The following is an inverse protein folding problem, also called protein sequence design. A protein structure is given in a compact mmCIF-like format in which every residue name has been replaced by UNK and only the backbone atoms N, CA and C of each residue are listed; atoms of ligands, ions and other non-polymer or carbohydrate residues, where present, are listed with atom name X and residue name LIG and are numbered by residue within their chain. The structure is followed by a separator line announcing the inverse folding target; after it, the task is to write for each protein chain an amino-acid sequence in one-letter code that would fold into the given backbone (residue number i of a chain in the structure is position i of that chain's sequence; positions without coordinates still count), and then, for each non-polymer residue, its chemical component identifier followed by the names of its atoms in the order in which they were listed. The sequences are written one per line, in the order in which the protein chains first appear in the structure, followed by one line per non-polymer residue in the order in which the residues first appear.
data_IF_475201707162
#
_entry.id   IF_475201707162
#
_cell.length_a   1.000
_cell.length_b   1.000
_cell.length_c   1.000
_cell.angle_alpha   90.00
_cell.angle_beta   90.00
_cell.angle_gamma   90.00
#
_symmetry.space_group_name_H-M   'P 1'
#
loop_
_entity.id
_entity.type
_entity.pdbx_description
1 polymer ?
#
# COMPACT_ATOMS: atom_id res chain seq x y z
N UNK A 1 -11.35 12.04 -51.55
CA UNK A 1 -11.19 10.96 -50.70
C UNK A 1 -9.68 11.11 -50.08
N UNK A 2 -8.90 11.97 -49.91
CA UNK A 2 -8.12 12.37 -49.11
C UNK A 2 -7.23 13.76 -48.02
N UNK A 3 -8.57 14.03 -47.34
CA UNK A 3 -8.49 15.06 -46.75
C UNK A 3 -9.33 14.85 -45.32
N UNK A 4 -9.95 13.12 -45.13
CA UNK A 4 -10.63 12.95 -44.04
C UNK A 4 -9.44 12.07 -42.74
N UNK A 5 -8.37 11.68 -43.24
CA UNK A 5 -7.07 10.98 -42.78
C UNK A 5 -6.76 12.22 -41.82
N UNK A 6 -6.30 13.22 -42.11
CA UNK A 6 -5.85 14.38 -41.64
C UNK A 6 -6.32 14.97 -40.31
N UNK A 7 -7.57 14.69 -39.50
CA UNK A 7 -7.99 15.32 -38.59
C UNK A 7 -8.31 13.75 -37.11
N UNK A 8 -7.66 12.74 -37.95
CA UNK A 8 -7.58 11.68 -36.89
C UNK A 8 -6.08 11.90 -36.14
N UNK A 9 -4.68 12.58 -36.77
CA UNK A 9 -3.38 12.46 -36.30
C UNK A 9 -3.25 13.94 -35.06
N UNK A 10 -4.40 14.51 -34.72
CA UNK A 10 -3.95 15.90 -34.20
C UNK A 10 -4.60 15.79 -32.54
N UNK A 11 -4.72 14.30 -32.43
CA UNK A 11 -4.70 14.62 -30.51
C UNK A 11 -4.34 13.39 -29.73
N UNK A 12 -3.41 12.95 -30.61
CA UNK A 12 -2.41 11.33 -29.92
C UNK A 12 -1.23 11.87 -30.02
N UNK A 13 -0.41 12.61 -31.08
CA UNK A 13 0.88 12.97 -31.46
C UNK A 13 1.41 14.41 -30.76
N UNK A 14 2.17 14.25 -29.87
CA UNK A 14 3.27 15.04 -29.54
C UNK A 14 4.05 14.79 -29.30
N UNK A 15 5.42 14.79 -29.84
CA UNK A 15 6.90 14.23 -29.26
C UNK A 15 7.80 12.59 -29.93
N UNK A 16 8.44 12.62 -30.51
CA UNK A 16 9.04 12.18 -31.51
C UNK A 16 10.51 12.20 -31.08
N UNK A 17 11.13 11.32 -30.65
CA UNK A 17 12.50 11.27 -31.58
C UNK A 17 13.07 9.77 -31.77
N UNK A 18 13.43 9.24 -32.85
CA UNK A 18 13.82 7.62 -33.10
C UNK A 18 15.09 7.50 -32.56
N UNK A 19 15.90 6.12 -32.62
CA UNK A 19 16.76 5.71 -33.35
C UNK A 19 16.51 4.21 -33.40
N UNK A 20 17.08 3.15 -34.90
CA UNK A 20 17.15 1.79 -35.03
C UNK A 20 18.22 1.21 -34.08
N UNK A 21 17.72 0.02 -33.74
CA UNK A 21 18.45 -1.37 -33.47
C UNK A 21 18.61 -1.99 -34.45
N UNK A 22 19.98 -2.56 -34.99
CA UNK A 22 19.87 -3.91 -36.07
C UNK A 22 20.39 -5.20 -34.68
N UNK A 23 19.68 -5.86 -34.99
CA UNK A 23 20.08 -7.02 -34.40
C UNK A 23 21.43 -8.09 -34.31
N UNK A 24 22.13 -8.16 -33.42
CA UNK A 24 23.22 -8.92 -33.72
C UNK A 24 23.03 -9.68 -32.50
N UNK A 25 23.21 -11.07 -33.27
CA UNK A 25 23.30 -12.35 -31.77
C UNK A 25 23.83 -12.44 -31.02
N UNK A 26 23.62 -12.27 -29.25
CA UNK A 26 24.37 -12.50 -28.11
C UNK A 26 24.76 -13.52 -27.42
N UNK A 27 25.92 -13.44 -27.31
CA UNK A 27 26.37 -15.04 -26.53
C UNK A 27 26.15 -14.11 -25.02
N UNK A 28 25.93 -14.75 -23.80
CA UNK A 28 25.25 -14.56 -23.03
C UNK A 28 26.26 -13.85 -21.69
N UNK A 29 27.72 -13.89 -22.00
CA UNK A 29 28.61 -13.59 -21.68
C UNK A 29 28.67 -11.70 -22.15
N UNK A 30 28.29 -12.30 -23.62
CA UNK A 30 28.43 -10.42 -23.66
C UNK A 30 27.17 -9.74 -23.49
N UNK A 31 25.92 -10.55 -23.38
CA UNK A 31 25.01 -9.89 -22.82
C UNK A 31 24.83 -9.05 -21.50
N UNK A 32 25.76 -9.76 -20.57
CA UNK A 32 26.03 -8.69 -18.94
C UNK A 32 26.48 -7.75 -19.06
N UNK A 33 27.76 -7.65 -20.07
CA UNK A 33 28.34 -6.60 -19.94
C UNK A 33 27.45 -5.15 -20.90
N UNK A 34 26.33 -5.63 -21.75
CA UNK A 34 25.99 -5.04 -22.84
C UNK A 34 24.58 -4.49 -21.81
N UNK A 35 24.32 -4.96 -20.77
CA UNK A 35 23.42 -4.71 -20.18
C UNK A 35 24.18 -3.37 -18.63
N UNK A 36 25.19 -4.30 -18.38
CA UNK A 36 25.81 -2.98 -16.72
C UNK A 36 26.61 -1.92 -17.52
N UNK A 37 27.16 -1.66 -18.51
CA UNK A 37 27.66 -0.82 -18.57
C UNK A 37 27.34 0.68 -19.27
N UNK A 38 25.87 0.78 -19.35
CA UNK A 38 25.11 1.85 -19.86
C UNK A 38 24.49 2.44 -18.55
N UNK A 39 23.86 1.09 -17.52
CA UNK A 39 24.10 1.50 -15.97
C UNK A 39 24.35 1.85 -14.76
N UNK A 40 25.57 1.55 -15.19
CA UNK A 40 27.12 1.99 -14.44
C UNK A 40 27.21 3.51 -15.48
N UNK A 41 27.37 3.99 -16.52
CA UNK A 41 27.23 5.22 -17.05
C UNK A 41 26.61 5.80 -16.42
N UNK A 42 24.97 5.79 -16.66
CA UNK A 42 23.82 6.60 -16.07
C UNK A 42 23.95 6.72 -14.68
N UNK A 43 24.38 6.08 -14.15
CA UNK A 43 24.65 5.96 -12.44
C UNK A 43 25.99 7.22 -12.12
N UNK A 44 26.70 7.10 -12.50
CA UNK A 44 28.11 7.86 -12.35
C UNK A 44 27.96 9.12 -13.07
N UNK A 45 27.33 9.23 -14.21
CA UNK A 45 26.54 11.02 -14.76
C UNK A 45 26.25 11.65 -13.77
N UNK A 46 25.23 11.03 -12.98
CA UNK A 46 24.50 11.69 -12.24
C UNK A 46 25.40 12.01 -10.68
N UNK A 47 26.35 11.48 -10.36
CA UNK A 47 27.13 11.36 -9.64
C UNK A 47 28.45 12.57 -9.31
N UNK A 48 28.36 12.68 -10.62
CA UNK A 48 29.68 14.35 -11.24
C UNK A 48 28.65 15.22 -11.66
N UNK A 49 27.90 15.24 -11.42
CA UNK A 49 26.96 16.61 -11.33
C UNK A 49 26.98 17.44 -10.38
N UNK A 50 27.26 18.73 -10.94
CA UNK A 50 27.76 19.67 -9.88
C UNK A 50 26.15 20.36 -9.02
N UNK A 51 25.18 20.12 -9.83
CA UNK A 51 23.98 20.75 -9.33
C UNK A 51 23.07 19.76 -8.48
N UNK A 52 23.15 19.52 -7.01
CA UNK A 52 22.84 18.60 -6.48
C UNK A 52 20.88 18.73 -6.96
N UNK A 53 20.03 19.70 -7.28
CA UNK A 53 18.22 20.00 -7.40
C UNK A 53 18.65 18.79 -9.09
N UNK A 54 19.22 19.01 -9.89
CA UNK A 54 19.34 18.30 -11.14
C UNK A 54 19.88 16.91 -10.47
N UNK A 55 20.74 16.68 -10.05
CA UNK A 55 21.49 14.97 -10.02
C UNK A 55 19.83 14.88 -8.88
N UNK A 56 19.27 15.22 -8.09
CA UNK A 56 17.71 14.43 -7.10
C UNK A 56 16.93 14.21 -8.08
N UNK A 57 16.42 14.89 -9.05
CA UNK A 57 15.51 14.45 -10.46
C UNK A 57 16.37 13.14 -11.30
N UNK A 58 17.08 12.72 -10.77
CA UNK A 58 17.96 11.53 -12.12
C UNK A 58 18.21 10.92 -10.84
N UNK A 59 18.07 10.60 -9.35
CA UNK A 59 18.81 9.71 -8.64
C UNK A 59 17.89 8.30 -9.12
N UNK A 60 17.28 8.07 -9.60
CA UNK A 60 16.44 6.88 -10.11
C UNK A 60 17.41 5.82 -10.97
N UNK A 61 19.01 6.34 -11.73
CA UNK A 61 19.54 5.90 -12.04
C UNK A 61 20.60 5.28 -11.76
N UNK A 62 21.00 6.08 -10.47
CA UNK A 62 21.45 5.54 -9.45
C UNK A 62 21.41 3.79 -8.40
N UNK A 63 19.85 4.05 -8.82
CA UNK A 63 18.95 3.46 -7.70
C UNK A 63 19.24 1.99 -8.91
N UNK A 64 18.97 2.14 -10.11
CA UNK A 64 18.90 0.64 -11.11
C UNK A 64 20.20 0.27 -11.36
N UNK A 65 21.00 0.71 -11.11
CA UNK A 65 22.65 0.36 -11.30
C UNK A 65 22.86 -0.29 -9.81
N UNK A 66 22.50 0.22 -8.12
CA UNK A 66 22.61 0.03 -7.46
C UNK A 66 21.52 -1.84 -6.83
N UNK A 67 20.40 -2.05 -7.91
CA UNK A 67 19.77 -2.89 -7.92
C UNK A 67 20.27 -3.90 -8.66
N UNK A 68 21.25 -3.66 -9.56
CA UNK A 68 21.45 -4.30 -10.45
C UNK A 68 22.74 -5.33 -9.98
N UNK A 69 23.72 -4.12 -9.41
CA UNK A 69 24.82 -5.08 -8.35
C UNK A 69 24.41 -5.72 -7.38
N UNK A 70 23.52 -5.32 -6.97
CA UNK A 70 22.73 -5.72 -5.35
C UNK A 70 21.80 -7.44 -6.01
N UNK A 71 21.65 -7.63 -7.39
CA UNK A 71 20.70 -8.98 -8.19
C UNK A 71 22.00 -9.91 -8.28
N UNK A 72 23.11 -9.30 -8.50
CA UNK A 72 24.52 -9.89 -9.11
C UNK A 72 25.57 -10.13 -7.88
N UNK A 73 25.09 -10.17 -6.10
CA UNK A 73 26.00 -10.59 -5.12
C UNK A 73 27.12 -9.57 -4.84
N UNK A 74 26.63 -8.51 -5.53
CA UNK A 74 27.78 -7.17 -5.65
C UNK A 74 27.76 -6.13 -4.95
N UNK A 75 27.22 -6.64 -3.73
CA UNK A 75 26.87 -5.60 -2.49
C UNK A 75 27.68 -4.79 -2.08
N UNK A 76 29.23 -4.89 -1.88
CA UNK A 76 29.81 -3.88 -1.71
C UNK A 76 30.43 -3.31 -2.35
N UNK A 77 30.11 -3.51 -3.96
CA UNK A 77 30.52 -2.58 -4.71
C UNK A 77 29.17 -1.60 -4.95
N UNK A 78 27.87 -1.56 -4.65
CA UNK A 78 27.33 -1.13 -4.33
C UNK A 78 27.25 0.36 -3.38
N UNK A 79 27.96 0.34 -2.47
CA UNK A 79 27.86 0.79 -1.07
C UNK A 79 28.31 2.31 -1.67
N UNK A 80 29.38 2.59 -2.45
CA UNK A 80 29.65 3.92 -2.50
C UNK A 80 28.21 4.65 -3.51
N UNK A 81 28.05 4.28 -4.60
CA UNK A 81 26.13 4.24 -5.17
C UNK A 81 25.95 4.56 -4.04
N UNK A 82 25.20 3.45 -3.20
CA UNK A 82 24.17 3.61 -2.26
C UNK A 82 24.23 5.22 -0.98
N UNK A 83 25.76 5.37 -1.07
CA UNK A 83 26.02 6.41 -0.29
C UNK A 83 25.88 8.08 -0.98
N UNK A 84 26.40 7.86 -2.51
CA UNK A 84 25.94 8.84 -3.29
C UNK A 84 24.13 9.31 -3.29
N UNK A 85 23.20 8.18 -3.87
CA UNK A 85 22.53 8.29 -4.26
C UNK A 85 21.82 8.77 -2.64
N UNK A 86 21.76 8.61 -1.78
CA UNK A 86 21.05 8.69 -0.51
C UNK A 86 21.63 10.07 0.21
N UNK A 87 23.04 10.60 -1.04
CA UNK A 87 23.08 12.45 -0.23
C UNK A 87 22.14 12.84 -1.19
N UNK A 88 21.19 12.76 -1.94
CA UNK A 88 19.99 13.35 -3.43
C UNK A 88 18.63 13.34 -2.26
N UNK A 89 18.89 11.82 -1.97
CA UNK A 89 17.56 11.04 -1.26
C UNK A 89 17.64 10.64 -0.21
N UNK A 90 17.63 11.03 0.59
CA UNK A 90 18.00 10.34 2.56
C UNK A 90 17.02 9.71 2.79
N UNK A 91 15.09 9.81 2.30
CA UNK A 91 14.47 9.09 2.80
C UNK A 91 14.30 7.91 1.94
N UNK A 92 14.70 7.84 0.56
CA UNK A 92 14.50 6.08 0.57
C UNK A 92 15.12 4.72 1.22
N UNK A 93 13.93 4.89 2.02
CA UNK A 93 14.64 3.71 3.28
C UNK A 93 14.84 2.31 2.69
N UNK A 94 14.58 2.11 1.49
CA UNK A 94 14.72 0.26 0.97
C UNK A 94 16.50 0.21 0.42
N UNK A 95 17.19 1.79 0.29
CA UNK A 95 18.37 1.79 0.54
C UNK A 95 18.86 2.60 1.43
N UNK A 96 18.50 3.24 2.54
CA UNK A 96 19.01 2.86 4.05
C UNK A 96 19.17 1.63 4.79
N UNK A 97 17.99 0.63 4.55
CA UNK A 97 18.22 -0.79 4.85
C UNK A 97 19.63 -1.66 3.97
N UNK A 98 19.91 -1.50 2.97
CA UNK A 98 21.03 -2.29 2.02
C UNK A 98 22.14 -1.42 2.79
N UNK A 99 22.43 -0.16 2.59
CA UNK A 99 23.40 0.33 3.19
C UNK A 99 24.04 0.00 5.06
N UNK A 100 22.84 -0.10 5.78
CA UNK A 100 22.70 -0.91 7.05
C UNK A 100 23.19 -2.35 6.99
N UNK A 101 23.00 -3.04 6.25
CA UNK A 101 23.44 -4.49 5.94
C UNK A 101 24.83 -4.42 5.70
N UNK A 102 24.78 -3.83 4.11
CA UNK A 102 26.51 -3.48 4.28
C UNK A 102 27.23 -3.08 5.48
N UNK A 103 27.14 -2.66 5.97
CA UNK A 103 27.83 -1.77 7.19
C UNK A 103 27.96 -2.54 7.91
N UNK A 104 27.03 -3.60 8.13
CA UNK A 104 26.91 -4.76 9.67
C UNK A 104 28.12 -6.14 8.80
N UNK A 105 28.01 -6.08 7.71
CA UNK A 105 28.91 -7.19 6.99
C UNK A 105 30.27 -6.93 7.33
N UNK A 106 30.54 -4.96 7.04
CA UNK A 106 32.00 -4.88 7.39
C UNK A 106 32.75 -4.34 8.73
N UNK A 107 31.76 -4.83 9.74
CA UNK A 107 31.35 -5.10 11.24
C UNK A 107 31.57 -3.76 11.93
N UNK A 108 30.96 -2.51 11.23
CA UNK A 108 30.37 -1.37 11.71
C UNK A 108 29.15 -1.41 12.10
N UNK A 109 28.95 -2.40 13.63
CA UNK A 109 27.64 -2.52 13.76
C UNK A 109 26.82 -1.56 14.47
N UNK A 110 27.43 -0.35 15.04
CA UNK A 110 26.81 0.91 16.15
C UNK A 110 25.92 1.17 14.63
N UNK A 111 26.72 1.64 13.50
CA UNK A 111 26.15 2.77 12.17
C UNK A 111 25.36 1.86 11.62
N UNK A 112 25.63 0.51 11.51
CA UNK A 112 24.59 -0.43 10.91
C UNK A 112 22.94 -0.72 11.86
N UNK A 113 23.15 -0.36 12.78
CA UNK A 113 21.95 -0.14 13.92
C UNK A 113 21.18 0.88 14.21
N UNK A 114 21.91 2.04 14.00
CA UNK A 114 21.42 3.34 13.96
C UNK A 114 20.78 3.47 12.37
N UNK A 115 20.84 3.15 11.32
CA UNK A 115 20.53 3.22 10.10
C UNK A 115 19.29 2.44 10.07
N UNK A 116 19.19 0.70 10.85
CA UNK A 116 18.31 0.29 10.79
C UNK A 116 17.17 0.41 11.73
N UNK A 117 17.83 1.43 13.14
CA UNK A 117 16.41 1.86 13.46
C UNK A 117 15.46 2.60 12.59
N UNK A 118 15.92 3.63 12.09
CA UNK A 118 15.78 4.99 10.80
C UNK A 118 14.51 4.02 9.71
N UNK A 119 15.16 3.13 9.54
CA UNK A 119 14.58 1.96 8.55
C UNK A 119 13.01 1.85 9.28
N UNK A 120 13.53 1.25 10.38
CA UNK A 120 12.18 0.22 11.69
C UNK A 120 11.00 1.17 11.52
N UNK A 121 11.83 2.72 12.01
CA UNK A 121 10.43 3.84 12.57
C UNK A 121 9.79 4.13 11.65
N UNK A 122 10.96 4.15 10.15
CA UNK A 122 9.77 5.29 8.96
C UNK A 122 9.90 5.10 8.19
N UNK A 123 10.38 3.61 7.43
CA UNK A 123 9.51 3.03 6.24
C UNK A 123 8.09 2.42 6.70
N UNK A 124 7.01 2.78 5.78
CA UNK A 124 6.17 1.99 5.49
C UNK A 124 5.71 0.62 4.70
N UNK A 125 6.80 0.47 4.13
CA UNK A 125 7.26 -0.95 3.24
C UNK A 125 7.52 -1.89 4.07
N UNK A 126 6.59 -2.91 4.17
CA UNK A 126 6.94 -4.66 4.98
C UNK A 126 8.08 -5.20 4.83
N UNK A 127 8.57 -5.25 3.38
CA UNK A 127 9.73 -5.77 2.70
C UNK A 127 11.22 -5.02 3.33
N UNK A 128 10.81 -3.62 2.96
CA UNK A 128 12.21 -2.99 3.28
C UNK A 128 12.25 -2.88 5.37
N UNK A 129 11.39 -3.19 5.98
CA UNK A 129 11.50 -2.85 7.43
C UNK A 129 11.96 -4.88 7.33
N UNK A 130 11.53 -5.46 6.97
CA UNK A 130 11.93 -7.17 7.28
C UNK A 130 13.34 -7.08 7.41
N UNK A 131 14.23 -6.22 6.03
CA UNK A 131 15.69 -6.60 5.49
C UNK A 131 16.12 -6.31 7.14
N UNK A 132 15.55 -5.19 8.14
CA UNK A 132 16.78 -4.64 9.43
C UNK A 132 15.87 -5.04 10.59
N UNK A 133 15.25 -6.25 10.62
CA UNK A 133 14.68 -6.79 11.85
C UNK A 133 15.67 -7.23 12.87
N UNK A 134 16.51 -8.39 11.82
CA UNK A 134 18.02 -9.42 12.28
C UNK A 134 18.88 -7.75 13.22
N UNK A 135 19.42 -6.87 12.51
CA UNK A 135 20.00 -5.99 12.86
C UNK A 135 19.33 -5.32 14.42
N UNK A 136 18.35 -5.22 14.69
CA UNK A 136 17.75 -4.52 15.33
C UNK A 136 17.27 -5.75 16.83
N UNK A 137 17.62 -6.75 16.72
CA UNK A 137 17.79 -8.14 17.33
C UNK A 137 16.00 -8.65 17.45
N UNK A 138 15.21 -8.07 16.47
CA UNK A 138 14.04 -8.18 15.97
C UNK A 138 13.89 -9.94 15.15
N UNK A 139 12.54 -10.23 15.01
CA UNK A 139 12.47 -11.11 14.71
C UNK A 139 11.04 -11.31 13.66
N UNK A 140 11.25 -11.84 12.58
CA UNK A 140 10.02 -11.62 11.69
C UNK A 140 8.60 -12.09 12.06
N UNK A 141 8.01 -12.14 11.71
CA UNK A 141 6.21 -11.99 12.42
C UNK A 141 5.58 -13.67 11.87
N UNK A 142 5.85 -14.15 12.54
CA UNK A 142 4.29 -15.35 11.98
C UNK A 142 3.06 -15.13 11.21
N UNK A 143 3.06 -15.70 10.24
CA UNK A 143 1.53 -15.19 9.72
C UNK A 143 0.40 -15.68 11.12
N UNK A 144 -0.72 -14.70 11.47
CA UNK A 144 -1.53 -14.57 11.94
C UNK A 144 -2.13 -16.24 12.27
N UNK A 145 -2.77 -16.96 12.98
CA UNK A 145 -3.30 -17.74 13.32
C UNK A 145 -4.43 -18.02 12.14
N UNK A 146 -5.19 -18.92 11.61
CA UNK A 146 -6.13 -18.84 10.78
C UNK A 146 -7.39 -18.82 11.84
N UNK A 147 -9.04 -18.31 11.71
CA UNK A 147 -9.78 -17.88 12.42
C UNK A 147 -10.55 -19.34 12.37
N UNK A 148 -10.38 -20.50 11.42
CA UNK A 148 -11.01 -21.54 12.09
C UNK A 148 -10.11 -22.03 13.84
N UNK A 149 -9.54 -21.76 13.97
CA UNK A 149 -8.69 -21.89 15.81
C UNK A 149 -8.86 -21.14 16.97
N UNK A 150 -10.06 -20.26 16.53
CA UNK A 150 -10.65 -19.64 17.97
C UNK A 150 -10.89 -20.33 19.12
N UNK A 151 -9.95 -19.79 20.38
CA UNK A 151 -10.78 -20.27 21.50
C UNK A 151 -10.29 -19.09 22.54
N UNK A 152 -11.14 -17.98 23.66
CA UNK A 152 -11.23 -17.57 23.82
C UNK A 152 -11.93 -17.50 25.16
N UNK A 153 -11.74 -17.00 26.29
CA UNK A 153 -12.21 -17.50 27.68
C UNK A 153 -12.79 -16.20 27.95
N UNK A 154 -13.10 -15.05 27.69
CA UNK A 154 -13.67 -13.66 28.15
C UNK A 154 -13.81 -12.41 27.26
N UNK A 155 -14.18 -11.29 27.49
CA UNK A 155 -14.21 -10.25 26.51
C UNK A 155 -12.80 -10.10 25.86
N UNK A 156 -13.03 -10.63 24.53
CA UNK A 156 -11.23 -10.62 23.69
C UNK A 156 -11.73 -9.26 22.67
N UNK A 157 -10.79 -8.72 22.61
CA UNK A 157 -10.70 -7.81 21.42
C UNK A 157 -9.98 -8.99 20.04
N UNK A 158 -11.28 -9.22 18.61
CA UNK A 158 -11.05 -9.64 17.89
C UNK A 158 -10.23 -8.78 16.96
N UNK A 159 -9.02 -8.87 16.42
CA UNK A 159 -8.48 -8.46 15.33
C UNK A 159 -8.26 -9.38 14.19
N UNK A 160 -9.41 -8.95 12.86
CA UNK A 160 -8.92 -9.38 11.90
C UNK A 160 -8.24 -8.98 10.59
N UNK A 161 -7.69 -9.49 10.11
CA UNK A 161 -7.03 -8.74 8.77
C UNK A 161 -7.34 -9.15 7.67
N UNK A 162 -7.61 -7.87 6.71
CA UNK A 162 -8.72 -8.25 5.44
C UNK A 162 -7.69 -7.95 4.29
N UNK A 163 -7.18 -8.82 3.29
CA UNK A 163 -6.28 -8.46 2.65
C UNK A 163 -4.92 -8.82 2.43
N UNK A 164 -4.10 -8.42 2.07
CA UNK A 164 -2.44 -8.47 2.21
C UNK A 164 -2.02 -6.61 2.84
N UNK A 165 -1.57 -7.22 4.00
CA UNK A 165 -1.61 -6.16 5.21
C UNK A 165 0.11 -6.11 5.58
N UNK A 166 0.66 -4.74 6.68
CA UNK A 166 1.61 -4.69 7.29
C UNK A 166 1.52 -5.62 8.59
N UNK A 167 1.96 -6.81 8.50
CA UNK A 167 1.91 -7.70 9.59
C UNK A 167 2.49 -7.50 10.97
N UNK A 168 3.51 -6.54 10.56
CA UNK A 168 4.44 -5.85 12.14
C UNK A 168 3.74 -4.81 12.54
N UNK A 169 3.05 -4.08 11.52
CA UNK A 169 2.21 -2.95 11.77
C UNK A 169 1.10 -3.27 13.20
N UNK A 170 0.26 -4.50 12.76
CA UNK A 170 -0.36 -4.85 13.29
C UNK A 170 -0.25 -5.62 14.58
N UNK A 171 0.81 -6.66 14.34
CA UNK A 171 1.25 -7.13 16.23
C UNK A 171 1.57 -5.80 16.41
N UNK A 172 2.10 -4.55 16.47
CA UNK A 172 2.83 -3.78 17.38
C UNK A 172 1.39 -3.00 18.02
N UNK A 173 0.40 -2.71 16.59
CA UNK A 173 -0.85 -2.22 17.50
C UNK A 173 -1.60 -3.10 18.40
N UNK A 174 -1.65 -4.39 18.18
CA UNK A 174 -1.94 -5.57 19.29
C UNK A 174 -1.67 -5.50 20.48
N UNK A 175 0.13 -4.89 20.45
CA UNK A 175 0.42 -4.59 21.98
C UNK A 175 0.48 -3.39 22.26
N UNK A 176 0.00 -2.77 21.54
CA UNK A 176 -0.39 -1.18 22.13
C UNK A 176 -1.78 -0.82 22.52
N UNK A 177 -2.72 -2.08 22.45
CA UNK A 177 -3.80 -1.89 22.74
C UNK A 177 -3.62 -2.65 24.09
N UNK A 178 -3.53 -3.85 24.11
CA UNK A 178 -3.31 -4.60 25.03
C UNK A 178 -2.62 -3.86 26.24
N UNK A 179 -1.23 -3.14 26.51
CA UNK A 179 -0.71 -2.82 27.32
C UNK A 179 -1.59 -1.01 27.75
N UNK A 180 -2.22 -0.77 26.79
CA UNK A 180 -3.10 0.74 26.81
C UNK A 180 -4.46 0.22 27.83
N UNK A 181 -5.56 -0.31 26.93
CA UNK A 181 -6.09 -1.14 27.18
C UNK A 181 -6.26 -2.00 28.51
N UNK A 182 -5.85 -3.06 28.49
CA UNK A 182 -5.71 -4.19 29.73
C UNK A 182 -6.85 -5.12 29.49
N UNK A 183 -6.83 -5.52 27.95
CA UNK A 183 -7.64 -6.64 27.28
C UNK A 183 -6.78 -7.13 26.48
N UNK A 184 -7.26 -8.49 26.82
CA UNK A 184 -7.24 -9.78 25.60
C UNK A 184 -6.92 -8.78 24.24
N UNK A 185 -5.92 -9.14 23.32
CA UNK A 185 -6.48 -8.29 21.83
C UNK A 185 -5.41 -9.70 21.12
N UNK A 186 -6.92 -10.51 20.45
CA UNK A 186 -6.24 -11.62 19.21
C UNK A 186 -6.16 -10.93 18.29
N UNK A 187 -4.97 -11.53 16.92
CA UNK A 187 -5.10 -11.09 15.85
C UNK A 187 -5.46 -12.27 15.10
N UNK A 188 -6.04 -12.65 14.24
CA UNK A 188 -6.53 -13.94 13.12
C UNK A 188 -6.19 -12.96 11.42
N UNK A 189 -5.78 -13.74 10.86
CA UNK A 189 -5.82 -13.86 9.13
C UNK A 189 -6.80 -14.18 8.63
N UNK A 190 -7.44 -13.05 8.04
CA UNK A 190 -8.72 -13.89 7.03
C UNK A 190 -8.48 -13.69 5.97
N UNK A 191 -9.18 -15.56 6.19
CA UNK A 191 -9.21 -16.20 5.00
C UNK A 191 -9.96 -16.04 4.04
N UNK A 192 -9.38 -15.82 2.25
CA UNK A 192 -10.44 -15.65 1.76
C UNK A 192 -10.55 -14.38 0.17
N UNK A 193 -10.98 -14.85 -0.59
CA UNK A 193 -11.13 -14.00 -1.71
C UNK A 193 -11.27 -12.69 -1.79
N UNK A 194 -10.88 -11.44 -1.54
CA UNK A 194 -11.33 -10.54 -1.38
C UNK A 194 -12.34 -10.10 -2.31
N UNK A 195 -13.72 -10.06 -1.94
CA UNK A 195 -14.86 -8.45 -2.94
C UNK A 195 -13.97 -7.88 -3.89
N UNK A 196 -14.70 -7.76 -4.93
CA UNK A 196 -14.45 -6.94 -5.92
C UNK A 196 -14.64 -5.65 -5.25
N UNK A 197 -13.75 -4.57 -5.58
CA UNK A 197 -14.31 -2.52 -4.97
C UNK A 197 -15.12 -2.72 -5.66
N UNK A 198 -15.70 -2.17 -4.87
CA UNK A 198 -17.11 -0.90 -5.34
C UNK A 198 -16.86 -0.21 -6.13
N UNK A 199 -15.89 0.60 -6.11
CA UNK A 199 -15.07 1.64 -6.99
C UNK A 199 -13.78 1.58 -7.18
N UNK A 200 -14.12 1.66 -8.71
CA UNK A 200 -12.54 1.55 -9.25
C UNK A 200 -12.61 2.54 -10.05
N UNK A 201 -11.22 3.04 -10.65
CA UNK A 201 -11.00 3.85 -11.31
C UNK A 201 -11.11 3.22 -13.22
N UNK A 202 -10.22 2.11 -12.82
CA UNK A 202 -10.09 0.67 -14.00
C UNK A 202 -11.97 0.70 -14.53
N UNK A 203 -12.82 0.18 -13.83
CA UNK A 203 -14.28 0.32 -13.87
C UNK A 203 -14.69 1.42 -14.47
N UNK A 204 -14.40 2.39 -13.97
CA UNK A 204 -15.31 3.82 -14.50
C UNK A 204 -14.39 4.27 -15.83
N UNK A 205 -13.13 4.05 -16.41
CA UNK A 205 -12.42 4.49 -17.87
C UNK A 205 -12.88 3.24 -18.83
N UNK A 206 -12.87 2.33 -18.21
CA UNK A 206 -13.76 1.17 -19.19
C UNK A 206 -14.87 1.26 -19.54
N UNK A 207 -15.93 1.68 -18.79
CA UNK A 207 -16.86 2.21 -18.70
C UNK A 207 -17.44 3.49 -19.59
N UNK A 208 -16.51 4.38 -19.30
CA UNK A 208 -16.39 5.72 -19.96
C UNK A 208 -16.00 5.44 -21.76
N UNK A 209 -15.16 4.48 -21.84
CA UNK A 209 -14.91 4.28 -23.44
C UNK A 209 -15.30 2.89 -24.20
N UNK A 210 -15.80 2.30 -23.70
CA UNK A 210 -16.28 0.95 -24.23
C UNK A 210 -17.60 1.33 -25.21
N UNK A 211 -18.38 1.69 -24.66
CA UNK A 211 -19.29 1.91 -25.53
C UNK A 211 -19.08 2.74 -27.21
N UNK A 212 -17.84 3.61 -27.10
CA UNK A 212 -17.32 4.48 -27.98
C UNK A 212 -16.93 3.52 -29.20
N UNK A 213 -15.55 2.90 -28.53
CA UNK A 213 -14.82 2.12 -28.90
C UNK A 213 -15.54 0.43 -29.92
N UNK A 214 -16.42 0.04 -29.01
CA UNK A 214 -17.28 -1.18 -29.84
C UNK A 214 -18.19 -0.37 -31.17
N UNK A 215 -18.39 0.56 -30.83
CA UNK A 215 -19.11 1.02 -32.08
C UNK A 215 -18.28 1.67 -33.54
N UNK A 216 -17.04 0.99 -33.11
CA UNK A 216 -15.77 1.98 -34.77
C UNK A 216 -15.92 1.08 -35.32
N UNK A 217 -16.19 1.09 -36.22
CA UNK A 217 -16.19 0.29 -37.94
C UNK A 217 -15.07 -0.77 -37.77
N UNK A 218 -13.42 -0.02 -37.56
CA UNK A 218 -13.01 -0.79 -37.43
C UNK A 218 -13.10 -1.70 -37.14
N UNK A 219 -13.30 -1.33 -35.27
CA UNK A 219 -13.34 -2.79 -34.37
C UNK A 219 -14.15 -3.71 -34.75
N UNK A 220 -15.90 -3.07 -34.97
CA UNK A 220 -16.65 -3.50 -35.91
C UNK A 220 -16.00 -4.52 -36.82
N UNK A 221 -15.29 -4.15 -37.87
CA UNK A 221 -14.34 -5.54 -38.46
C UNK A 221 -13.99 -6.48 -38.20
N UNK A 222 -12.91 -5.43 -37.22
CA UNK A 222 -12.17 -6.97 -36.64
C UNK A 222 -12.42 -7.67 -35.90
N UNK A 223 -14.11 -7.48 -34.97
CA UNK A 223 -14.57 -8.51 -34.24
C UNK A 223 -15.15 -9.52 -35.08
N UNK A 224 -15.79 -9.04 -36.09
CA UNK A 224 -16.25 -9.67 -37.07
C UNK A 224 -15.14 -10.68 -38.04
N UNK A 225 -14.22 -10.57 -37.96
CA UNK A 225 -13.18 -11.24 -38.34
C UNK A 225 -12.74 -12.58 -37.69
N UNK A 226 -12.57 -11.57 -36.52
CA UNK A 226 -12.16 -12.67 -35.12
C UNK A 226 -13.12 -13.76 -34.76
N UNK A 227 -14.06 -13.27 -35.45
CA UNK A 227 -15.70 -14.07 -34.78
C UNK A 227 -16.01 -13.87 -33.38
N UNK A 228 -16.02 -12.60 -32.88
CA UNK A 228 -15.57 -12.48 -31.25
C UNK A 228 -17.36 -11.88 -31.35
N UNK A 229 -17.87 -12.22 -29.69
CA UNK A 229 -18.83 -11.86 -29.18
C UNK A 229 -19.19 -10.65 -28.89
N UNK A 230 -19.66 -9.54 -29.17
CA UNK A 230 -20.09 -8.77 -28.74
C UNK A 230 -20.77 -8.25 -27.25
N UNK A 231 -21.32 -9.17 -26.96
CA UNK A 231 -22.40 -9.14 -25.26
C UNK A 231 -21.20 -9.60 -24.59
N UNK A 232 -20.34 -10.28 -24.63
CA UNK A 232 -19.45 -10.48 -23.76
C UNK A 232 -18.17 -9.41 -23.61
N UNK A 233 -17.83 -8.58 -24.52
CA UNK A 233 -17.10 -7.72 -24.62
C UNK A 233 -17.95 -6.39 -23.77
N UNK A 234 -19.32 -6.66 -23.86
CA UNK A 234 -19.89 -5.67 -22.76
C UNK A 234 -20.34 -5.81 -21.72
N UNK A 235 -19.37 -7.09 -21.25
CA UNK A 235 -20.00 -7.41 -19.52
C UNK A 235 -18.62 -7.80 -18.89
N UNK A 236 -17.42 -8.34 -20.02
CA UNK A 236 -16.34 -8.53 -19.36
C UNK A 236 -14.88 -7.38 -19.63
N UNK A 237 -14.90 -6.69 -18.78
CA UNK A 237 -13.75 -6.00 -18.46
C UNK A 237 -12.40 -6.42 -19.13
N UNK A 238 -11.88 -7.49 -18.39
CA UNK A 238 -10.66 -7.89 -19.23
C UNK A 238 -9.98 -8.38 -20.03
N UNK A 239 -11.87 -9.24 -20.85
CA UNK A 239 -11.37 -9.93 -22.15
C UNK A 239 -12.07 -8.32 -22.98
N UNK A 240 -12.37 -7.30 -22.40
CA UNK A 240 -12.40 -6.22 -23.34
C UNK A 240 -11.08 -5.51 -23.69
N UNK A 241 -10.36 -5.53 -22.53
CA UNK A 241 -8.98 -5.11 -22.48
C UNK A 241 -7.84 -5.62 -23.48
N UNK A 242 -8.04 -6.87 -23.06
CA UNK A 242 -7.25 -8.26 -23.38
C UNK A 242 -7.28 -7.94 -25.63
N UNK A 243 -8.91 -7.98 -25.46
CA UNK A 243 -8.96 -7.97 -27.09
C UNK A 243 -8.79 -6.24 -27.88
N UNK A 244 -8.91 -5.10 -27.18
CA UNK A 244 -8.52 -3.92 -27.85
C UNK A 244 -6.94 -3.62 -27.94
N UNK A 245 -6.22 -4.67 -26.61
CA UNK A 245 -4.95 -4.80 -26.71
C UNK A 245 -4.28 -5.35 -28.24
N UNK A 246 -5.44 -6.17 -28.38
CA UNK A 246 -4.94 -7.40 -29.68
C UNK A 246 -5.30 -6.58 -31.04
N UNK A 247 -6.46 -5.55 -31.06
CA UNK A 247 -6.69 -5.39 -32.19
C UNK A 247 -5.62 -3.90 -32.73
N UNK A 248 -5.61 -3.30 -31.13
CA UNK A 248 -4.23 -1.96 -31.27
C UNK A 248 -2.46 -2.75 -31.99
N UNK A 249 -2.31 -3.77 -31.08
CA UNK A 249 -1.46 -4.20 -31.83
C UNK A 249 -1.45 -4.55 -33.27
N UNK A 250 -2.50 -4.71 -33.83
CA UNK A 250 -2.12 -5.33 -35.26
C UNK A 250 -2.39 -3.81 -35.84
N UNK A 251 -2.90 -2.55 -35.81
CA UNK A 251 -2.85 -1.58 -36.54
C UNK A 251 -1.55 -0.24 -35.92
N UNK A 252 -1.23 -0.36 -34.83
CA UNK A 252 -0.33 0.72 -34.00
C UNK A 252 0.09 -0.32 -32.72
N UNK A 253 1.34 -0.80 -33.06
CA UNK A 253 1.79 -1.21 -31.44
C UNK A 253 2.27 -0.61 -30.40
N UNK A 254 2.73 0.80 -30.82
CA UNK A 254 2.96 1.69 -29.53
C UNK A 254 1.51 2.16 -29.06
N UNK A 255 0.69 2.56 -29.58
CA UNK A 255 -0.63 2.50 -29.03
C UNK A 255 -1.04 1.38 -28.14
N UNK A 256 -1.11 0.49 -28.63
CA UNK A 256 -1.21 -1.30 -27.86
C UNK A 256 -0.37 -1.21 -26.78
N UNK A 257 0.63 -0.96 -26.72
CA UNK A 257 1.70 -0.68 -25.64
C UNK A 257 0.97 0.63 -24.20
N UNK A 258 0.82 1.61 -24.88
CA UNK A 258 0.39 2.88 -24.55
C UNK A 258 -1.13 2.88 -23.15
N UNK A 259 -2.23 1.67 -24.44
CA UNK A 259 -3.09 1.24 -24.06
C UNK A 259 -3.41 0.14 -22.94
N UNK A 260 -2.19 -0.82 -23.30
CA UNK A 260 -2.26 -1.67 -22.17
C UNK A 260 -1.43 -1.25 -20.76
N UNK A 261 -0.46 -0.38 -20.52
CA UNK A 261 0.11 0.58 -19.58
C UNK A 261 -0.99 1.35 -18.97
N UNK A 262 -1.80 1.78 -19.49
CA UNK A 262 -2.90 3.00 -18.54
C UNK A 262 -4.16 1.86 -18.33
N UNK A 263 -4.28 0.68 -19.09
CA UNK A 263 -4.93 0.03 -18.34
C UNK A 263 -4.29 -0.61 -17.19
N UNK A 264 -3.29 -1.21 -17.15
CA UNK A 264 -2.34 -1.55 -15.83
C UNK A 264 -2.81 -0.40 -14.96
N UNK A 265 -1.50 0.84 -15.20
CA UNK A 265 -2.48 1.96 -14.39
C UNK A 265 -3.55 1.71 -13.65
N UNK A 266 -4.55 1.93 -14.04
CA UNK A 266 -5.71 2.07 -13.95
C UNK A 266 -6.54 1.06 -13.28
N UNK A 267 -5.50 -0.13 -12.94
CA UNK A 267 -6.00 -1.07 -12.01
C UNK A 267 -5.70 -0.64 -10.62
N UNK A 268 -4.30 -0.14 -11.04
CA UNK A 268 -3.23 0.08 -9.62
C UNK A 268 -4.13 1.26 -9.01
N UNK A 269 -4.26 2.39 -9.55
CA UNK A 269 -5.22 3.47 -9.13
C UNK A 269 -6.65 2.58 -8.08
N UNK A 270 -6.55 4.62 -7.51
CA UNK A 270 -7.49 4.25 -6.34
C UNK A 270 -8.61 3.21 -6.59
N UNK A 271 -8.64 1.89 -5.95
CA UNK A 271 -9.77 0.97 -5.56
C UNK A 271 -10.15 1.41 -4.23
N UNK A 272 -11.54 1.47 -4.21
CA UNK A 272 -12.20 1.85 -2.87
C UNK A 272 -13.40 0.41 -2.51
N UNK A 273 -13.36 0.24 -1.43
CA UNK A 273 -14.68 -0.77 -1.24
C UNK A 273 -15.86 0.13 -0.15
N UNK A 274 -16.83 -0.70 -0.04
CA UNK A 274 -17.52 -0.11 0.86
C UNK A 274 -17.97 -0.64 2.21
N UNK A 275 -17.95 -0.38 2.97
CA UNK A 275 -18.19 -0.35 4.53
C UNK A 275 -19.09 -1.92 4.17
N UNK A 276 -20.42 -1.67 4.25
CA UNK A 276 -21.09 -3.15 3.86
C UNK A 276 -20.93 -4.17 3.07
N UNK A 277 -19.70 -4.08 2.39
CA UNK A 277 -19.36 -5.25 0.98
C UNK A 277 -18.38 -5.63 2.29
N UNK A 278 -17.17 -4.86 2.88
CA UNK A 278 -16.37 -5.66 3.74
C UNK A 278 -17.15 -6.40 5.08
N UNK A 279 -17.79 -5.46 5.49
CA UNK A 279 -18.34 -6.06 6.86
C UNK A 279 -18.98 -7.56 6.67
N UNK A 280 -19.92 -7.56 5.73
CA UNK A 280 -20.80 -8.53 5.47
C UNK A 280 -19.25 -10.11 4.79
N UNK A 281 -18.51 -9.58 4.11
CA UNK A 281 -17.13 -10.50 4.37
C UNK A 281 -16.05 -10.80 5.52
N UNK A 282 -16.19 -9.58 6.16
CA UNK A 282 -15.58 -10.08 7.91
C UNK A 282 -16.61 -10.94 8.60
N UNK A 283 -17.84 -10.95 8.31
CA UNK A 283 -18.76 -11.44 9.17
C UNK A 283 -18.42 -13.12 8.41
N UNK A 284 -19.00 -13.29 7.48
CA UNK A 284 -18.80 -14.99 6.54
C UNK A 284 -17.33 -15.15 7.13
N UNK A 285 -16.63 -14.76 7.23
CA UNK A 285 -14.79 -15.30 7.84
C UNK A 285 -14.87 -16.03 9.37
N UNK A 286 -16.06 -14.99 9.62
CA UNK A 286 -15.80 -15.47 11.42
C UNK A 286 -16.99 -16.46 11.73
N UNK A 287 -17.85 -16.67 11.10
CA UNK A 287 -19.13 -17.31 11.55
C UNK A 287 -18.85 -18.38 12.03
N UNK A 288 -17.88 -19.43 11.47
CA UNK A 288 -17.54 -20.88 12.43
C UNK A 288 -17.19 -20.61 13.73
N UNK A 289 -16.56 -19.12 14.00
CA UNK A 289 -16.52 -19.68 15.20
C UNK A 289 -16.59 -18.50 16.63
N UNK A 290 -17.72 -17.42 15.65
CA UNK A 290 -18.73 -16.31 16.49
C UNK A 290 -19.41 -16.79 17.95
N UNK A 291 -18.16 -16.30 19.01
CA UNK A 291 -19.00 -16.44 20.34
C UNK A 291 -19.74 -14.94 20.64
N UNK A 292 -20.20 -15.01 21.77
CA UNK A 292 -21.33 -13.78 22.49
C UNK A 292 -20.56 -12.49 22.68
N UNK A 293 -19.13 -13.04 23.14
CA UNK A 293 -18.32 -12.17 23.96
C UNK A 293 -17.35 -11.53 23.63
N UNK A 294 -17.31 -10.94 21.87
CA UNK A 294 -16.40 -10.73 20.63
C UNK A 294 -16.60 -9.24 20.48
N UNK A 295 -15.67 -8.35 20.34
CA UNK A 295 -15.32 -7.11 19.40
C UNK A 295 -14.37 -7.09 18.56
N UNK A 296 -15.35 -7.39 17.59
CA UNK A 296 -14.54 -7.83 16.19
C UNK A 296 -14.45 -6.50 15.52
N UNK A 297 -13.21 -6.07 15.03
CA UNK A 297 -12.52 -5.12 14.25
C UNK A 297 -11.65 -5.61 13.14
N UNK A 298 -11.89 -5.96 11.96
CA UNK A 298 -11.80 -5.64 10.64
C UNK A 298 -10.39 -4.69 10.43
N UNK A 299 -9.29 -4.99 10.19
CA UNK A 299 -7.87 -4.13 10.04
C UNK A 299 -7.77 -4.27 8.34
N UNK A 300 -7.72 -3.13 7.54
CA UNK A 300 -7.28 -3.36 6.33
C UNK A 300 -5.90 -2.08 5.73
N UNK A 301 -5.28 -2.64 4.68
CA UNK A 301 -4.74 -1.44 3.86
C UNK A 301 -5.41 -0.93 2.33
N UNK A 302 -6.91 -1.63 2.11
CA UNK A 302 -8.05 -0.80 1.44
C UNK A 302 -8.64 0.15 1.59
N UNK A 303 -8.59 1.06 0.95
CA UNK A 303 -9.18 2.39 1.18
C UNK A 303 -11.09 2.40 0.87
N UNK A 304 -11.61 2.62 1.53
CA UNK A 304 -13.16 2.22 2.40
C UNK A 304 -14.14 3.74 2.19
N UNK A 305 -15.29 3.37 1.99
CA UNK A 305 -16.09 4.62 1.88
C UNK A 305 -17.53 4.07 2.62
N UNK A 306 -18.60 4.86 2.97
CA UNK A 306 -19.84 4.49 3.36
C UNK A 306 -21.11 5.85 2.78
N UNK A 307 -22.21 4.96 2.37
CA UNK A 307 -23.07 5.77 1.89
C UNK A 307 -22.66 6.69 0.65
N UNK A 308 -22.89 8.07 0.75
CA UNK A 308 -22.42 8.83 -0.27
C UNK A 308 -21.07 9.54 0.36
N UNK A 309 -20.36 9.52 1.20
CA UNK A 309 -18.75 9.54 1.68
C UNK A 309 -17.98 9.63 0.53
N UNK A 310 -17.05 10.20 0.63
CA UNK A 310 -15.91 10.19 -0.52
C UNK A 310 -14.79 9.24 0.41
N UNK A 311 -14.67 8.97 1.43
CA UNK A 311 -14.43 7.67 2.04
C UNK A 311 -14.41 7.55 3.51
N UNK A 312 -14.10 7.01 4.88
CA UNK A 312 -14.09 6.98 5.48
C UNK A 312 -12.76 6.53 6.15
N UNK A 313 -12.30 6.58 7.48
CA UNK A 313 -10.91 5.89 8.09
C UNK A 313 -11.24 4.54 8.71
N UNK A 314 -12.54 4.25 9.08
CA UNK A 314 -13.47 3.36 9.24
C UNK A 314 -15.12 3.54 9.45
N UNK A 315 -15.61 1.79 9.22
CA UNK A 315 -16.93 2.12 9.61
C UNK A 315 -17.46 1.08 10.54
N UNK A 316 -18.81 1.24 11.59
CA UNK A 316 -18.17 0.61 12.65
C UNK A 316 -19.89 0.14 12.36
N UNK A 317 -20.66 -0.96 12.68
CA UNK A 317 -21.90 -1.37 13.21
C UNK A 317 -21.87 -1.13 14.83
N UNK A 318 -22.50 -0.52 15.90
CA UNK A 318 -22.30 -0.12 17.11
C UNK A 318 -22.83 -1.58 17.57
N UNK A 319 -22.04 -2.10 18.74
CA UNK A 319 -22.10 -3.02 19.47
C UNK A 319 -22.07 -4.59 18.46
N UNK A 320 -21.60 -4.72 17.38
CA UNK A 320 -21.27 -5.54 16.47
C UNK A 320 -19.71 -6.06 15.96
N UNK A 321 -19.82 -4.86 15.18
CA UNK A 321 -18.27 -5.15 14.13
C UNK A 321 -17.92 -3.63 14.07
N UNK A 322 -16.43 -2.85 13.73
CA UNK A 322 -15.70 -2.67 12.79
C UNK A 322 -14.86 -2.74 11.82
N UNK A 323 -14.82 -1.81 10.66
CA UNK A 323 -13.44 -2.07 10.11
C UNK A 323 -12.72 -0.94 9.86
N UNK A 324 -11.38 -1.11 10.25
CA UNK A 324 -10.47 0.28 10.15
C UNK A 324 -9.64 0.09 8.93
N UNK A 325 -9.46 0.79 8.36
CA UNK A 325 -8.73 1.12 6.96
C UNK A 325 -7.80 2.14 7.29
N UNK A 326 -6.15 1.92 7.42
CA UNK A 326 -5.06 2.36 7.10
C UNK A 326 -4.68 3.37 5.87
N UNK A 327 -5.05 2.85 4.90
CA UNK A 327 -4.98 3.39 3.63
C UNK A 327 -4.69 4.56 3.44
N UNK A 328 -5.54 5.53 4.19
CA UNK A 328 -5.42 6.97 4.04
C UNK A 328 -4.53 7.62 5.55
N UNK A 329 -3.70 6.89 6.04
CA UNK A 329 -2.78 7.08 7.35
C UNK A 329 -1.49 7.34 6.41
N UNK A 330 -1.61 6.42 5.28
CA UNK A 330 0.04 6.02 4.76
C UNK A 330 0.14 7.57 4.00
N UNK A 331 1.90 7.55 4.19
CA UNK A 331 2.37 8.80 3.63
C UNK A 331 2.20 8.95 2.14
N UNK A 332 2.72 8.12 1.51
CA UNK A 332 2.20 7.97 0.06
C UNK A 332 0.54 8.45 -0.32
N UNK A 333 0.11 8.01 0.07
CA UNK A 333 -1.56 8.33 -0.33
C UNK A 333 -1.63 10.18 0.30
N UNK A 334 -1.17 10.38 0.96
CA UNK A 334 -1.29 12.07 1.65
C UNK A 334 -0.20 12.77 0.91
N UNK A 335 1.07 12.28 -0.05
CA UNK A 335 2.27 13.33 -0.29
C UNK A 335 2.97 13.24 0.77
N UNK A 336 2.88 12.65 1.71
CA UNK A 336 3.73 12.77 2.79
C UNK A 336 4.91 11.97 2.82
N UNK A 337 6.04 12.32 3.73
CA UNK A 337 6.99 11.45 4.02
C UNK A 337 6.71 10.12 4.61
N UNK A 338 7.80 8.81 3.77
CA UNK A 338 6.73 7.60 5.07
C UNK A 338 7.09 7.87 6.61
N UNK A 339 6.24 7.56 7.82
CA UNK A 339 6.85 7.78 8.96
C UNK A 339 5.73 6.43 9.96
N UNK A 340 6.76 5.22 9.51
CA UNK A 340 5.52 3.87 9.91
C UNK A 340 5.44 4.39 11.56
N UNK A 341 5.89 4.95 12.46
CA UNK A 341 5.56 5.60 13.73
C UNK A 341 4.60 6.26 13.60
N UNK A 342 4.42 6.97 12.97
CA UNK A 342 3.23 8.02 12.60
C UNK A 342 1.62 7.43 12.39
N UNK A 343 2.18 5.82 11.34
CA UNK A 343 1.12 5.44 10.54
C UNK A 343 0.73 4.34 11.86
N UNK A 344 1.37 3.91 12.59
CA UNK A 344 1.13 3.62 13.91
C UNK A 344 0.09 4.13 15.20
N UNK A 345 0.76 5.21 15.31
CA UNK A 345 -0.09 6.23 16.00
C UNK A 345 -1.92 6.57 15.48
N UNK A 346 -1.72 6.64 13.85
CA UNK A 346 -2.83 7.05 13.35
C UNK A 346 -3.68 6.27 13.75
N UNK A 347 -3.47 4.72 13.16
CA UNK A 347 -3.88 3.24 13.21
C UNK A 347 -4.63 3.22 14.79
N UNK A 348 -3.59 3.58 16.15
CA UNK A 348 -4.18 3.22 17.28
C UNK A 348 -5.16 4.10 17.78
N UNK A 349 -5.04 5.62 17.27
CA UNK A 349 -6.06 6.90 17.42
C UNK A 349 -7.52 6.25 17.02
N UNK A 350 -7.58 5.61 15.95
CA UNK A 350 -8.43 5.25 15.11
C UNK A 350 -9.19 3.87 15.30
N UNK A 351 -8.29 3.33 16.34
CA UNK A 351 -8.51 1.60 17.25
C UNK A 351 -9.75 2.39 18.22
N UNK A 352 -8.96 3.60 18.96
CA UNK A 352 -9.56 3.89 20.32
C UNK A 352 -10.69 4.68 20.08
N UNK A 353 -11.32 5.20 18.84
CA UNK A 353 -12.18 5.68 18.46
C UNK A 353 -13.80 4.36 18.14
N UNK A 354 -13.08 3.92 17.55
CA UNK A 354 -13.76 2.73 17.07
C UNK A 354 -14.14 1.82 18.19
N UNK A 355 -13.53 1.28 18.88
CA UNK A 355 -13.27 0.64 19.99
C UNK A 355 -14.59 0.83 21.58
N UNK A 356 -14.91 2.46 21.43
CA UNK A 356 -15.32 3.17 21.96
C UNK A 356 -16.74 2.99 21.38
N UNK A 357 -17.09 3.24 20.19
CA UNK A 357 -18.47 3.34 19.21
C UNK A 357 -18.51 1.66 19.68
N UNK A 358 -18.28 0.90 19.46
CA UNK A 358 -18.21 -0.34 20.04
C UNK A 358 -19.09 -1.16 21.34
N UNK A 359 -18.44 -0.08 22.08
CA UNK A 359 -18.85 -0.42 23.72
C UNK A 359 -20.30 1.07 23.61
N UNK A 360 -21.10 1.26 22.88
CA UNK A 360 -22.20 1.87 22.95
C UNK A 360 -21.75 3.01 23.04
N UNK A 361 -20.75 4.19 23.14
CA UNK A 361 -20.25 5.31 23.52
C UNK A 361 -20.39 6.11 22.31
N UNK A 362 -21.26 7.51 22.80
CA UNK A 362 -21.43 8.56 21.44
C UNK A 362 -19.87 8.94 21.10
N UNK A 363 -19.80 10.13 20.16
CA UNK A 363 -18.05 10.67 20.24
C UNK A 363 -18.16 11.38 21.32
N UNK A 364 -16.90 11.78 21.72
CA UNK A 364 -16.26 12.60 22.28
C UNK A 364 -16.48 14.26 22.18
N UNK A 365 -16.40 14.71 22.72
CA UNK A 365 -16.48 16.59 22.84
C UNK A 365 -15.55 17.24 23.36
N UNK A 366 -14.50 16.43 24.00
CA UNK A 366 -13.45 17.28 24.71
C UNK A 366 -11.89 17.00 23.46
N UNK A 367 -11.61 17.82 23.42
CA UNK A 367 -10.92 17.51 21.97
C UNK A 367 -9.40 17.34 22.23
N UNK A 368 -9.11 17.20 24.04
CA UNK A 368 -7.88 16.34 24.00
C UNK A 368 -8.67 14.88 24.03
N UNK A 369 -8.76 14.36 23.05
CA UNK A 369 -9.13 12.64 23.30
C UNK A 369 -9.02 11.78 22.00
N UNK A 370 -8.35 10.54 21.96
CA UNK A 370 -8.38 9.39 20.75
C UNK A 370 -9.44 9.97 20.33
N UNK A 371 -11.25 10.04 20.57
CA UNK A 371 -12.25 9.64 20.44
C UNK A 371 -12.76 11.05 19.91
N UNK A 372 -12.17 11.98 19.97
CA UNK A 372 -12.76 13.15 19.03
C UNK A 372 -13.19 13.06 17.75
N UNK A 373 -13.84 13.76 16.43
CA UNK A 373 -14.16 13.23 15.57
C UNK A 373 -13.20 13.90 14.74
N UNK A 374 -11.90 13.57 13.86
CA UNK A 374 -11.54 14.73 13.20
C UNK A 374 -12.06 14.65 11.80
N UNK A 375 -12.08 16.07 11.08
CA UNK A 375 -12.34 16.26 9.78
C UNK A 375 -11.23 16.20 8.61
N UNK A 376 -10.04 16.31 9.06
CA UNK A 376 -8.83 16.06 8.30
C UNK A 376 -8.18 15.17 8.94
N UNK A 377 -6.79 14.71 7.68
CA UNK A 377 -5.92 13.97 8.61
C UNK A 377 -4.98 14.72 9.55
N UNK A 378 -4.46 15.74 9.25
CA UNK A 378 -4.16 16.94 10.50
C UNK A 378 -4.69 17.08 11.01
N UNK A 379 -5.93 17.14 11.89
CA UNK A 379 -7.25 17.37 12.96
C UNK A 379 -6.92 15.64 13.51
N UNK A 380 -6.57 14.79 12.82
CA UNK A 380 -6.60 13.42 13.54
C UNK A 380 -5.07 13.23 13.96
N UNK A 381 -3.88 14.19 13.10
CA UNK A 381 -2.60 14.19 14.15
C UNK A 381 -2.67 14.81 15.28
N UNK A 382 -3.31 15.87 15.76
CA UNK A 382 -3.59 16.43 16.92
C UNK A 382 -4.24 15.88 18.43
N UNK A 383 -5.15 15.25 17.24
CA UNK A 383 -5.43 13.99 18.55
C UNK A 383 -4.27 12.93 19.22
N UNK A 384 -4.46 13.14 20.54
CA UNK A 384 -3.88 12.34 21.53
C UNK A 384 -3.47 10.89 21.16
N UNK A 385 -2.63 10.46 21.41
CA UNK A 385 -2.73 8.52 21.71
C UNK A 385 -3.31 8.03 22.73
N UNK A 386 -4.55 8.71 23.33
CA UNK A 386 -5.14 8.13 24.94
C UNK A 386 -6.50 9.34 24.90
N UNK A 387 -6.98 8.09 25.60
CA UNK A 387 -8.19 8.60 26.08
C UNK A 387 -8.50 9.80 27.07
N UNK A 388 -9.87 10.77 27.07
CA UNK A 388 -9.72 11.59 28.47
C UNK A 388 -10.10 10.87 29.53
N UNK A 389 -10.50 11.67 30.70
CA UNK A 389 -10.97 10.96 32.02
C UNK A 389 -12.34 10.37 31.76
N UNK A 390 -13.58 11.10 31.27
CA UNK A 390 -14.55 10.53 31.02
C UNK A 390 -14.86 9.49 30.31
N UNK A 391 -14.04 9.43 28.91
CA UNK A 391 -14.06 8.46 27.98
C UNK A 391 -13.52 7.02 28.70
N UNK A 392 -12.15 7.15 29.52
CA UNK A 392 -11.49 5.98 30.22
C UNK A 392 -12.77 5.61 31.28
N UNK A 393 -13.05 6.19 32.11
CA UNK A 393 -13.75 5.74 33.00
C UNK A 393 -15.04 5.08 32.68
N UNK A 394 -15.59 6.10 31.52
CA UNK A 394 -17.11 5.14 31.17
C UNK A 394 -16.38 3.91 30.47
N UNK A 395 -15.50 3.89 29.83
CA UNK A 395 -15.29 2.35 28.76
C UNK A 395 -14.28 1.16 30.57
N UNK A 396 -13.23 2.04 31.17
CA UNK A 396 -13.44 0.78 32.62
C UNK A 396 -14.27 0.87 33.54
N UNK A 397 -15.88 1.11 33.49
CA UNK A 397 -17.09 0.79 33.92
C UNK A 397 -18.10 -0.05 33.09
N UNK A 398 -17.88 0.12 31.68
CA UNK A 398 -18.59 -0.36 30.87
C UNK A 398 -18.20 -1.84 30.99
N UNK A 399 -16.82 -2.22 30.57
CA UNK A 399 -16.24 -3.43 30.38
C UNK A 399 -15.61 -4.08 31.58
N UNK A 400 -15.80 -3.25 33.00
CA UNK A 400 -15.25 -3.61 34.58
C UNK A 400 -13.74 -4.42 34.08
N UNK A 401 -12.79 -2.96 33.46
CA UNK A 401 -11.30 -3.39 32.76
C UNK A 401 -10.17 -2.09 33.89
N UNK A 402 -9.73 -1.63 33.89
CA UNK A 402 -8.25 -0.92 33.98
C UNK A 402 -7.74 -0.54 33.16
N UNK A 403 -7.74 0.53 32.38
CA UNK A 403 -6.97 1.28 31.38
C UNK A 403 -6.14 2.33 31.65
N UNK A 404 -4.99 2.38 31.40
CA UNK A 404 -3.84 3.28 31.56
C UNK A 404 -4.37 4.47 31.57
N UNK A 405 -3.39 5.59 32.18
CA UNK A 405 -3.91 7.10 31.95
C UNK A 405 -3.04 7.17 31.03
N UNK A 406 -1.79 6.69 30.88
CA UNK A 406 -0.63 7.64 29.64
C UNK A 406 -0.26 6.09 29.20
N UNK A 407 0.17 5.92 28.21
CA UNK A 407 1.04 5.25 26.72
C UNK A 407 2.24 4.51 27.78
N UNK A 408 2.06 3.47 27.87
CA UNK A 408 3.98 2.88 28.80
C UNK A 408 4.52 3.41 27.91
N UNK A 409 5.98 4.19 28.33
CA UNK A 409 7.02 4.81 27.29
C UNK A 409 7.28 3.22 27.11
N UNK A 410 7.80 2.81 25.19
CA UNK A 410 8.37 1.68 25.10
C UNK A 410 9.79 2.06 25.39
N UNK A 411 10.41 0.75 26.18
CA UNK A 411 11.50 0.84 26.17
C UNK A 411 12.17 1.32 24.99
N UNK A 412 13.57 2.01 24.98
CA UNK A 412 14.83 2.48 23.73
C UNK A 412 14.73 1.44 23.11
#
# INVERSE_FOLDING_TARGET
MKMQKLQVLCLVSMVCCALPFAAVAFNSGDAVNAVEKPLKAAAESVMTQANNVAASSEVDLIWKYVDYLWANDRQIEAKPYIESGLSLAPFTYQYQAKLALILAKQGNNAAAFDRAKIVYDKSEDPQTVKLVLNLLGKSDVAPFKPVEKITCAAPTVILVTIGEIDRILVQELQQRITEYIGVEVVVFSGVGNLPAPDRSYFISEINRMRSTILAMPEVLSYMADKKLDIAQLKSNDELFVQTMTQFLKQNDPAAAENFANNMALAKERSQQWRYDTLRDFLIDMVKPVKTQNWLLVGITEHDLFMDNSNFVFAGTNPHAQAIISYKRFMGDFNNEPQNRKRLLGRLFKQFLSVFGLLNGMIRCTFPDCARVFPRTLAEHDEKPEYLCNECRQALEKLLNINISKTLPRRAP
#
